data_IF_075541655669
#
_entry.id   IF_075541655669
#
_cell.length_a   1.000
_cell.length_b   1.000
_cell.length_c   1.000
_cell.angle_alpha   90.00
_cell.angle_beta   90.00
_cell.angle_gamma   90.00
#
_symmetry.space_group_name_H-M   'P 1'
#
loop_
_entity.id
_entity.type
_entity.pdbx_description
1 polymer ?
#
# COMPACT_ATOMS: atom_id res chain seq x y z
N UNK A 1 -89.96 27.88 -1.64
CA UNK A 1 -89.89 26.93 -0.63
C UNK A 1 -90.04 25.86 -1.87
N UNK A 2 -88.66 25.23 -1.90
CA UNK A 2 -87.84 24.19 -2.50
C UNK A 2 -86.82 23.60 -2.21
N UNK A 3 -87.02 22.71 -1.43
CA UNK A 3 -86.17 21.88 -0.67
C UNK A 3 -84.95 21.11 -1.69
N UNK A 4 -83.84 21.34 -1.90
CA UNK A 4 -82.70 21.08 -2.58
C UNK A 4 -82.08 19.75 -1.28
N UNK A 5 -82.19 18.00 -1.56
CA UNK A 5 -81.63 17.26 -0.81
C UNK A 5 -80.23 17.05 -1.62
N UNK A 6 -79.74 17.11 -0.49
CA UNK A 6 -78.06 17.24 -0.87
C UNK A 6 -77.98 15.36 -0.86
N UNK A 7 -77.73 15.02 -1.86
CA UNK A 7 -77.34 12.99 -1.11
C UNK A 7 -75.67 13.30 -1.35
N UNK A 8 -75.28 13.20 -0.35
CA UNK A 8 -73.78 12.56 0.30
C UNK A 8 -74.03 11.38 -0.30
N UNK A 9 -72.78 10.98 -1.28
CA UNK A 9 -72.80 9.58 -2.11
C UNK A 9 -72.00 8.80 -0.63
N UNK A 10 -71.76 8.14 0.01
CA UNK A 10 -70.80 7.06 0.56
C UNK A 10 -69.61 6.89 -0.14
N UNK A 11 -68.35 7.97 0.05
CA UNK A 11 -67.33 7.22 -0.27
C UNK A 11 -67.03 6.16 -0.23
N UNK A 12 -66.70 5.03 -1.12
CA UNK A 12 -66.62 3.86 -1.21
C UNK A 12 -65.52 3.51 -0.10
N UNK A 13 -65.23 2.87 1.12
CA UNK A 13 -64.25 2.02 1.76
C UNK A 13 -63.11 1.55 0.65
N UNK A 14 -63.50 0.66 -0.22
CA UNK A 14 -62.73 0.35 -1.09
C UNK A 14 -61.40 1.30 -1.83
N UNK A 15 -61.42 2.28 -1.80
CA UNK A 15 -60.48 3.10 -3.02
C UNK A 15 -59.55 3.14 -2.03
N UNK A 16 -59.78 3.56 -0.63
CA UNK A 16 -58.70 3.97 0.42
C UNK A 16 -57.90 2.70 0.27
N UNK A 17 -58.15 1.24 0.54
CA UNK A 17 -57.76 -0.49 0.67
C UNK A 17 -56.66 -0.16 -0.72
N UNK A 18 -56.89 0.16 -1.82
CA UNK A 18 -56.40 -0.25 -2.76
C UNK A 18 -55.48 0.60 -3.58
N UNK A 19 -55.58 1.93 -2.78
CA UNK A 19 -54.06 2.98 -2.58
C UNK A 19 -52.88 2.99 -1.58
N UNK A 20 -53.41 1.94 -0.30
CA UNK A 20 -52.61 1.27 0.19
C UNK A 20 -52.11 -0.19 -0.55
N UNK A 21 -52.67 -0.76 -0.77
CA UNK A 21 -51.95 -1.95 -1.48
C UNK A 21 -50.88 -1.13 -2.56
N UNK A 22 -50.96 -0.55 -3.24
CA UNK A 22 -50.56 -0.05 -4.61
C UNK A 22 -49.47 0.71 -3.32
N UNK A 23 -49.59 1.33 -2.68
CA UNK A 23 -48.35 1.97 -2.26
C UNK A 23 -47.21 0.84 -1.34
N UNK A 24 -47.97 -0.01 -0.52
CA UNK A 24 -46.99 -0.86 -0.33
C UNK A 24 -45.84 -1.68 -1.47
N UNK A 25 -46.53 -2.14 -3.22
CA UNK A 25 -45.91 -2.57 -3.55
C UNK A 25 -45.04 -1.72 -4.20
N UNK A 26 -45.37 -0.80 -4.54
CA UNK A 26 -43.92 0.67 -4.72
C UNK A 26 -43.10 0.60 -3.78
N UNK A 27 -43.60 0.80 -2.49
CA UNK A 27 -42.41 0.23 -0.85
C UNK A 27 -41.50 -0.96 -1.25
N UNK A 28 -42.35 -2.09 -1.54
CA UNK A 28 -41.53 -3.25 -1.40
C UNK A 28 -40.45 -2.99 -2.70
N UNK A 29 -41.15 -3.08 -3.87
CA UNK A 29 -40.45 -2.87 -5.03
C UNK A 29 -39.10 -1.70 -4.60
N UNK A 30 -39.08 -0.70 -3.99
CA UNK A 30 -38.36 0.05 -3.75
C UNK A 30 -37.15 -0.48 -2.69
N UNK A 31 -37.33 -1.02 -1.65
CA UNK A 31 -36.63 -1.64 -0.95
C UNK A 31 -35.72 -2.82 -1.33
N UNK A 32 -36.79 -3.39 -2.51
CA UNK A 32 -36.03 -4.42 -2.84
C UNK A 32 -35.29 -3.96 -4.08
N UNK A 33 -35.32 -3.25 -4.81
CA UNK A 33 -34.08 -2.44 -5.64
C UNK A 33 -32.94 -1.59 -4.78
N UNK A 34 -33.02 -1.30 -3.93
CA UNK A 34 -32.13 -0.50 -2.93
C UNK A 34 -31.65 -1.69 -2.25
N UNK A 35 -31.96 -2.96 -1.56
CA UNK A 35 -31.35 -4.18 -1.50
C UNK A 35 -30.11 -4.79 -2.37
N UNK A 36 -30.62 -4.56 -3.75
CA UNK A 36 -30.21 -4.95 -5.07
C UNK A 36 -28.56 -4.14 -5.01
N UNK A 37 -29.05 -3.29 -5.23
CA UNK A 37 -28.05 -1.66 -5.77
C UNK A 37 -27.00 -1.97 -4.30
N UNK A 38 -27.27 -2.04 -2.43
CA UNK A 38 -26.39 -1.81 -1.97
C UNK A 38 -25.49 -3.15 -2.20
N UNK A 39 -25.68 -4.38 -2.68
CA UNK A 39 -25.44 -6.06 -2.56
C UNK A 39 -24.25 -5.56 -3.39
N UNK A 40 -24.86 -4.96 -4.79
CA UNK A 40 -23.58 -4.52 -6.17
C UNK A 40 -22.92 -3.95 -5.55
N UNK A 41 -23.00 -2.84 -4.38
CA UNK A 41 -21.76 -1.95 -4.46
C UNK A 41 -20.97 -2.64 -3.46
N UNK A 42 -21.78 -3.43 -2.57
CA UNK A 42 -20.37 -4.27 -1.47
C UNK A 42 -19.69 -5.13 -2.12
N UNK A 43 -20.14 -5.67 -3.48
CA UNK A 43 -19.37 -6.49 -4.42
C UNK A 43 -18.20 -6.10 -5.27
N UNK A 44 -18.96 -4.60 -5.35
CA UNK A 44 -17.44 -3.56 -6.37
C UNK A 44 -16.85 -3.23 -5.44
N UNK A 45 -17.28 -2.68 -4.19
CA UNK A 45 -16.25 -2.51 -2.85
C UNK A 45 -15.13 -3.45 -2.83
N UNK A 46 -15.46 -4.67 -2.50
CA UNK A 46 -14.64 -5.84 -2.41
C UNK A 46 -13.42 -5.92 -3.49
N UNK A 47 -14.51 -6.21 -4.73
CA UNK A 47 -13.42 -6.55 -5.81
C UNK A 47 -12.57 -5.84 -6.59
N UNK A 48 -13.01 -4.48 -6.47
CA UNK A 48 -12.38 -3.18 -7.23
C UNK A 48 -11.63 -2.35 -6.67
N UNK A 49 -12.37 -1.63 -5.34
CA UNK A 49 -11.76 -0.61 -4.80
C UNK A 49 -10.67 -1.26 -3.88
N UNK A 50 -10.20 -2.49 -3.01
CA UNK A 50 -9.14 -2.81 -2.60
C UNK A 50 -7.84 -2.50 -3.11
N UNK A 51 -7.52 -3.16 -4.80
CA UNK A 51 -6.61 -2.81 -5.52
C UNK A 51 -6.27 -1.07 -5.25
N UNK A 52 -7.55 -0.75 -5.55
CA UNK A 52 -6.94 0.91 -5.45
C UNK A 52 -6.73 1.69 -4.14
N UNK A 53 -7.01 0.97 -3.13
CA UNK A 53 -6.95 1.83 -1.66
C UNK A 53 -5.55 1.41 -1.04
N UNK A 54 -5.29 0.25 -1.46
CA UNK A 54 -3.33 -0.39 -0.86
C UNK A 54 -3.07 0.00 -1.95
N UNK A 55 -2.72 1.02 -2.05
CA UNK A 55 -1.31 1.89 -3.04
C UNK A 55 -0.91 2.46 -1.82
N UNK A 56 0.59 3.02 -2.53
CA UNK A 56 1.23 3.93 -1.63
C UNK A 56 0.59 5.30 -1.96
N UNK A 57 0.72 6.33 -1.03
CA UNK A 57 0.12 7.77 -1.13
C UNK A 57 0.72 8.52 -2.42
N UNK A 58 0.59 9.50 -2.95
CA UNK A 58 1.06 10.61 -3.78
C UNK A 58 1.09 11.74 -3.30
N UNK A 59 0.82 11.74 -2.06
CA UNK A 59 0.93 12.80 -1.09
C UNK A 59 1.92 13.46 0.44
N UNK A 60 2.59 12.03 -0.22
CA UNK A 60 4.02 12.17 1.00
C UNK A 60 4.85 13.10 0.77
N UNK A 61 4.78 14.15 2.06
CA UNK A 61 5.83 14.75 2.36
C UNK A 61 6.32 15.05 3.74
N UNK A 62 7.04 13.98 4.27
CA UNK A 62 7.56 13.80 5.25
C UNK A 62 9.37 14.57 5.88
N UNK A 63 9.74 14.90 6.85
CA UNK A 63 10.88 14.31 8.23
C UNK A 63 10.90 13.71 8.70
N UNK A 64 11.18 12.65 8.83
CA UNK A 64 12.26 11.69 9.91
C UNK A 64 13.23 12.34 10.23
N UNK A 65 13.49 12.34 11.77
CA UNK A 65 14.45 12.91 12.78
C UNK A 65 15.50 11.08 13.44
N UNK A 66 16.34 10.70 13.55
CA UNK A 66 16.80 9.26 14.54
C UNK A 66 17.81 10.45 14.79
N UNK A 67 18.18 10.32 16.19
CA UNK A 67 19.18 10.81 16.96
C UNK A 67 20.11 9.46 17.84
N UNK A 68 21.33 9.59 18.04
CA UNK A 68 22.03 8.74 18.78
C UNK A 68 23.31 8.99 18.38
N UNK A 69 24.48 8.19 18.85
CA UNK A 69 25.89 8.64 19.23
C UNK A 69 26.77 7.83 18.27
N UNK A 70 27.92 8.27 17.78
CA UNK A 70 29.02 7.37 17.72
C UNK A 70 30.16 8.08 17.32
N UNK A 71 31.03 7.28 17.33
CA UNK A 71 32.69 7.37 16.84
C UNK A 71 32.99 8.17 15.58
N UNK A 72 33.15 9.51 15.43
CA UNK A 72 32.93 10.21 13.86
C UNK A 72 33.97 10.70 13.75
N UNK A 73 34.92 11.11 12.87
CA UNK A 73 35.89 11.33 12.24
C UNK A 73 35.57 13.23 12.19
N UNK A 74 36.36 14.19 12.49
CA UNK A 74 36.50 15.51 12.58
C UNK A 74 36.48 16.49 11.73
N UNK A 75 36.36 16.58 11.19
CA UNK A 75 36.32 17.49 9.45
C UNK A 75 37.55 18.91 9.93
N UNK A 76 37.49 19.39 11.19
CA UNK A 76 38.35 20.68 11.68
C UNK A 76 39.85 20.12 11.46
N UNK A 77 39.69 18.71 11.91
CA UNK A 77 41.21 18.04 12.43
C UNK A 77 42.08 18.23 11.10
N UNK A 78 41.75 18.31 9.60
CA UNK A 78 42.40 18.10 8.06
C UNK A 78 43.10 19.29 8.75
N UNK A 79 43.13 20.28 9.30
CA UNK A 79 43.94 21.39 9.20
C UNK A 79 44.59 21.31 9.83
N UNK A 80 44.68 20.42 10.96
CA UNK A 80 45.88 20.00 11.16
C UNK A 80 46.62 18.79 11.05
N UNK A 81 46.43 18.55 9.78
CA UNK A 81 46.92 17.14 9.24
C UNK A 81 47.23 16.25 9.87
N UNK A 82 45.77 15.90 10.84
CA UNK A 82 45.72 14.90 11.48
C UNK A 82 44.54 14.31 11.49
N UNK A 83 44.08 12.65 10.91
CA UNK A 83 42.56 12.17 11.41
C UNK A 83 42.55 12.05 12.79
N UNK A 84 41.50 13.00 13.58
CA UNK A 84 41.23 12.59 14.92
C UNK A 84 39.38 11.96 14.21
N UNK A 85 39.54 11.15 15.72
CA UNK A 85 38.13 10.39 15.63
C UNK A 85 37.38 11.10 17.09
N UNK A 86 36.76 11.71 17.21
CA UNK A 86 35.33 11.74 18.58
C UNK A 86 34.73 10.98 18.64
N UNK A 87 34.81 10.52 19.84
CA UNK A 87 34.12 9.32 20.44
C UNK A 87 32.65 9.61 20.90
N UNK A 88 31.82 9.05 20.97
CA UNK A 88 30.41 9.26 21.76
C UNK A 88 29.91 10.41 21.39
N UNK A 89 30.30 11.20 19.81
CA UNK A 89 29.79 12.08 19.07
C UNK A 89 28.29 12.15 19.11
N UNK A 90 27.20 13.19 19.98
CA UNK A 90 25.99 12.57 19.78
C UNK A 90 25.54 13.70 18.07
N UNK A 91 25.35 12.57 18.03
CA UNK A 91 24.52 12.76 16.08
C UNK A 91 22.78 12.52 15.99
N UNK A 92 22.82 13.86 14.87
CA UNK A 92 21.62 13.11 14.48
C UNK A 92 21.28 13.03 13.17
N UNK A 93 20.58 12.08 12.46
CA UNK A 93 20.38 11.65 10.81
C UNK A 93 18.85 12.45 10.97
N UNK A 94 18.57 12.93 9.61
CA UNK A 94 17.45 13.35 8.74
C UNK A 94 16.88 13.53 7.44
N UNK A 95 15.96 11.96 7.40
CA UNK A 95 15.75 11.60 6.18
C UNK A 95 14.65 12.56 5.91
N UNK A 96 14.22 12.98 4.78
CA UNK A 96 13.48 14.00 3.96
C UNK A 96 13.01 13.41 2.89
N UNK A 97 11.53 12.55 2.99
CA UNK A 97 10.64 11.47 1.95
C UNK A 97 9.97 12.53 0.83
N UNK A 98 10.09 12.76 -0.52
CA UNK A 98 8.86 13.49 -1.10
C UNK A 98 8.86 13.19 -2.24
N UNK A 99 7.32 13.35 -2.48
CA UNK A 99 6.98 12.53 -4.40
C UNK A 99 7.25 13.20 -5.53
N UNK A 100 8.11 12.96 -5.89
CA UNK A 100 8.56 13.96 -7.24
C UNK A 100 7.87 12.81 -8.90
N UNK A 101 8.01 13.68 -10.18
CA UNK A 101 7.34 12.90 -11.44
C UNK A 101 8.19 12.17 -11.92
N UNK A 102 8.11 10.92 -12.66
CA UNK A 102 6.50 10.39 -12.56
C UNK A 102 5.58 9.80 -11.00
N UNK A 103 4.61 10.49 -10.73
CA UNK A 103 3.70 9.60 -10.44
C UNK A 103 2.75 9.35 -10.51
N UNK A 104 1.69 8.51 -10.75
CA UNK A 104 0.40 8.39 -11.73
C UNK A 104 -0.16 7.18 -10.64
N UNK A 105 -1.23 6.62 -11.50
CA UNK A 105 -2.31 5.48 -10.80
C UNK A 105 -1.12 4.07 -10.32
N UNK A 106 -0.40 3.84 -10.83
CA UNK A 106 0.48 2.91 -10.47
C UNK A 106 2.11 2.82 -10.21
N UNK A 107 2.40 3.70 -10.20
CA UNK A 107 3.93 4.61 -9.75
C UNK A 107 4.15 5.52 -8.78
N UNK A 108 5.37 5.56 -8.12
CA UNK A 108 5.23 7.05 -7.74
C UNK A 108 6.95 6.93 -6.98
N UNK A 109 7.33 8.08 -7.80
CA UNK A 109 8.71 8.00 -7.63
C UNK A 109 9.07 8.91 -6.13
N UNK A 110 9.98 8.49 -5.31
CA UNK A 110 10.11 9.12 -4.04
C UNK A 110 11.85 9.47 -4.32
N UNK A 111 11.63 10.65 -3.92
CA UNK A 111 12.83 11.61 -3.68
C UNK A 111 13.24 11.61 -2.05
N UNK A 112 14.61 11.34 -1.67
CA UNK A 112 14.49 10.69 -0.38
C UNK A 112 16.27 11.69 -0.03
N UNK A 113 16.09 13.08 0.70
CA UNK A 113 17.31 13.57 1.03
C UNK A 113 17.62 13.48 2.41
N UNK A 114 19.07 12.40 2.72
CA UNK A 114 19.40 11.69 3.83
C UNK A 114 20.77 13.03 4.25
N UNK A 115 20.48 12.82 5.42
CA UNK A 115 21.91 14.03 6.17
C UNK A 115 22.24 13.22 7.17
N UNK A 116 23.72 12.95 7.48
CA UNK A 116 24.04 12.89 9.48
C UNK A 116 24.96 13.81 9.67
N UNK A 117 24.74 14.38 10.85
CA UNK A 117 25.48 15.50 11.28
C UNK A 117 25.76 15.44 12.63
N UNK A 118 26.51 15.96 13.23
CA UNK A 118 27.03 16.31 14.52
C UNK A 118 26.28 17.21 15.10
N UNK A 119 25.45 17.11 16.25
CA UNK A 119 24.48 18.29 16.87
C UNK A 119 25.25 19.37 17.84
N UNK A 120 26.55 18.88 18.03
CA UNK A 120 27.45 19.34 18.77
C UNK A 120 28.28 20.72 18.08
N UNK A 121 27.75 20.40 16.32
CA UNK A 121 28.90 21.46 15.47
C UNK A 121 27.37 22.02 14.71
N UNK A 122 27.85 23.31 14.25
CA UNK A 122 26.94 24.11 13.71
C UNK A 122 27.59 23.98 11.95
N UNK A 123 26.48 24.55 11.20
CA UNK A 123 26.56 24.87 9.62
C UNK A 123 27.48 23.33 9.18
N UNK A 124 28.30 23.80 7.72
CA UNK A 124 28.75 22.39 7.09
C UNK A 124 29.68 21.57 8.13
N UNK A 125 30.41 22.20 9.29
CA UNK A 125 31.31 21.33 10.03
C UNK A 125 30.86 20.34 10.51
N UNK A 126 29.54 20.07 11.09
CA UNK A 126 28.45 19.14 11.38
C UNK A 126 28.17 17.88 10.49
N UNK A 127 28.51 18.63 9.15
CA UNK A 127 27.44 17.33 8.16
C UNK A 127 28.50 16.22 8.13
N UNK A 128 28.36 15.22 8.42
CA UNK A 128 29.40 13.85 7.67
C UNK A 128 28.97 13.24 6.38
N UNK A 129 27.99 12.76 6.38
CA UNK A 129 26.88 12.15 5.26
C UNK A 129 25.68 13.20 4.85
N UNK A 130 26.25 13.22 3.00
CA UNK A 130 24.77 13.88 2.27
C UNK A 130 24.45 13.33 1.38
N UNK A 131 22.81 12.57 1.09
CA UNK A 131 22.71 11.76 0.04
C UNK A 131 21.58 12.58 -0.13
N UNK A 132 21.10 12.51 -1.83
CA UNK A 132 19.92 12.39 -2.39
C UNK A 132 19.74 11.27 -3.31
N UNK A 133 18.71 10.17 -2.67
CA UNK A 133 18.29 9.34 -3.61
C UNK A 133 16.69 9.28 -4.54
N UNK A 134 16.95 8.64 -5.57
CA UNK A 134 15.20 8.87 -6.21
C UNK A 134 15.13 7.54 -6.46
N UNK A 135 14.17 7.21 -6.37
CA UNK A 135 13.58 5.69 -6.81
C UNK A 135 11.93 5.73 -7.13
N UNK A 136 12.22 4.88 -8.48
CA UNK A 136 10.27 5.03 -8.47
C UNK A 136 9.84 3.32 -8.31
N UNK A 137 8.81 3.21 -7.79
CA UNK A 137 8.29 2.36 -6.64
C UNK A 137 6.70 2.18 -7.52
N UNK A 138 6.80 0.66 -7.89
CA UNK A 138 4.85 0.15 -8.12
C UNK A 138 4.55 0.75 -6.40
N UNK A 139 3.10 0.86 -6.80
CA UNK A 139 2.44 1.83 -6.06
C UNK A 139 1.70 0.60 -4.95
N UNK A 140 1.54 -0.88 -5.17
CA UNK A 140 1.00 -1.88 -4.90
C UNK A 140 1.97 -2.70 -4.14
N UNK A 141 2.88 -2.86 -4.83
CA UNK A 141 4.21 -4.12 -4.02
C UNK A 141 5.38 -3.42 -3.58
N UNK A 142 5.38 -2.44 -3.51
CA UNK A 142 6.61 -1.44 -2.93
C UNK A 142 7.71 -1.46 -3.46
N UNK A 143 7.68 -2.26 -4.22
CA UNK A 143 9.40 -2.40 -5.09
C UNK A 143 9.76 -1.75 -6.54
N UNK A 144 11.28 -1.37 -6.19
CA UNK A 144 11.54 -0.52 -7.19
C UNK A 144 11.05 -1.08 -8.92
N UNK A 145 10.80 -0.07 -9.51
CA UNK A 145 10.74 -0.43 -11.32
C UNK A 145 11.72 0.61 -11.67
N UNK A 146 12.19 -0.69 -12.82
CA UNK A 146 13.13 -0.22 -13.25
C UNK A 146 13.75 -1.15 -14.49
N UNK A 147 14.13 -0.67 -15.85
CA UNK A 147 14.41 -1.41 -16.97
C UNK A 147 15.48 -1.03 -17.64
N UNK A 148 15.79 -1.50 -18.51
CA UNK A 148 16.80 -1.37 -19.52
C UNK A 148 16.54 0.28 -19.72
N UNK A 149 15.65 0.81 -20.26
CA UNK A 149 15.46 2.11 -20.79
C UNK A 149 15.32 3.25 -19.60
N UNK A 150 14.79 2.52 -18.61
CA UNK A 150 14.90 3.62 -17.43
C UNK A 150 14.96 2.91 -16.15
N UNK A 151 16.23 3.40 -15.32
CA UNK A 151 17.12 2.96 -14.45
C UNK A 151 15.94 3.18 -12.98
N UNK A 152 14.99 3.31 -13.42
CA UNK A 152 13.81 3.99 -12.57
C UNK A 152 14.49 4.32 -11.02
N UNK A 153 16.07 4.67 -10.83
CA UNK A 153 16.60 5.70 -9.55
C UNK A 153 17.37 6.24 -10.16
N UNK A 154 17.98 7.15 -9.27
CA UNK A 154 19.07 8.06 -9.30
C UNK A 154 19.73 8.47 -8.04
N UNK A 155 20.79 8.74 -7.85
CA UNK A 155 20.99 9.39 -6.87
C UNK A 155 21.76 10.50 -7.36
N UNK A 156 21.51 12.00 -6.65
CA UNK A 156 22.11 12.75 -7.17
C UNK A 156 23.45 13.11 -5.82
N UNK A 157 24.67 13.62 -6.60
CA UNK A 157 25.99 13.75 -6.10
C UNK A 157 25.64 15.37 -5.23
N UNK A 158 25.88 15.81 -4.03
CA UNK A 158 26.19 16.81 -3.58
C UNK A 158 27.10 17.71 -3.53
N UNK A 159 26.48 19.02 -3.95
CA UNK A 159 27.66 19.67 -4.31
C UNK A 159 28.95 20.18 -3.71
N UNK A 160 30.17 20.23 -3.93
CA UNK A 160 31.26 20.72 -3.16
C UNK A 160 31.30 21.93 -3.08
N UNK A 161 31.76 22.54 -2.08
CA UNK A 161 32.04 24.48 -2.36
C UNK A 161 32.83 24.30 -4.00
N UNK A 162 33.87 23.33 -4.31
CA UNK A 162 34.35 23.61 -5.34
C UNK A 162 34.19 23.35 -7.28
N UNK A 163 32.85 22.68 -7.03
CA UNK A 163 32.18 22.21 -8.01
C UNK A 163 31.68 23.83 -8.54
N UNK A 164 31.70 24.14 -9.81
CA UNK A 164 31.33 25.07 -10.67
C UNK A 164 30.32 24.24 -11.58
N UNK A 165 29.94 23.33 -11.28
CA UNK A 165 28.94 22.46 -12.17
C UNK A 165 27.91 21.73 -11.42
N UNK A 166 26.45 22.55 -11.75
CA UNK A 166 25.61 21.42 -10.53
C UNK A 166 25.81 19.86 -10.46
N UNK A 167 25.13 19.69 -9.07
CA UNK A 167 25.18 18.35 -9.04
C UNK A 167 24.49 17.15 -10.15
N UNK A 168 25.21 16.27 -10.97
CA UNK A 168 24.55 15.06 -11.88
C UNK A 168 23.81 14.45 -11.41
N UNK A 169 22.53 14.13 -11.42
CA UNK A 169 22.19 12.47 -11.21
C UNK A 169 22.68 11.70 -12.05
N UNK A 170 23.24 10.69 -11.17
CA UNK A 170 23.96 9.60 -11.53
C UNK A 170 22.74 8.23 -11.38
N UNK A 171 22.17 7.87 -12.91
CA UNK A 171 21.57 6.50 -12.65
C UNK A 171 21.45 5.71 -11.59
N UNK A 172 20.86 5.25 -10.72
CA UNK A 172 20.89 3.90 -9.92
C UNK A 172 20.22 3.29 -9.86
N UNK A 173 20.03 2.01 -10.27
CA UNK A 173 19.10 0.85 -10.71
C UNK A 173 18.65 0.28 -8.92
N UNK A 174 17.59 0.46 -8.77
CA UNK A 174 17.08 -0.11 -7.38
C UNK A 174 16.62 -1.68 -7.82
N UNK A 175 16.95 -2.42 -6.59
CA UNK A 175 16.11 -3.60 -6.58
C UNK A 175 15.75 -4.10 -5.83
N UNK A 176 14.04 -4.69 -5.77
CA UNK A 176 13.70 -4.70 -4.04
C UNK A 176 12.69 -3.69 -3.65
N UNK A 177 12.46 -3.87 -2.68
CA UNK A 177 11.96 -2.37 -1.69
C UNK A 177 13.01 -1.47 -1.34
N UNK A 178 12.89 -0.29 -1.40
CA UNK A 178 13.10 1.02 -0.68
C UNK A 178 11.95 1.84 0.09
N UNK A 179 12.58 2.05 1.08
CA UNK A 179 11.89 3.38 2.23
C UNK A 179 10.39 3.32 2.62
N UNK A 180 9.84 1.74 1.80
CA UNK A 180 8.54 1.20 2.48
C UNK A 180 8.61 -0.52 2.19
N UNK A 181 7.69 -0.62 2.61
CA UNK A 181 7.09 -1.89 2.75
C UNK A 181 5.86 -2.15 1.52
N UNK A 182 5.88 -3.54 1.21
CA UNK A 182 4.22 -3.63 0.66
C UNK A 182 3.22 -3.33 1.42
N UNK A 183 1.76 -3.26 0.89
CA UNK A 183 0.70 -3.23 1.83
C UNK A 183 0.33 -4.96 2.39
N UNK A 184 -0.18 -4.87 3.38
CA UNK A 184 -0.29 -6.45 3.80
C UNK A 184 0.67 -6.79 3.83
N UNK A 185 2.25 -6.95 4.34
CA UNK A 185 3.42 -7.20 4.64
C UNK A 185 3.24 -8.33 5.35
N UNK A 186 3.93 -9.35 4.82
CA UNK A 186 4.16 -10.75 5.61
C UNK A 186 5.26 -11.30 5.93
N UNK A 187 4.75 -11.79 6.84
CA UNK A 187 5.99 -12.50 7.67
C UNK A 187 7.14 -13.24 6.88
N UNK A 188 7.94 -12.85 6.09
CA UNK A 188 9.04 -13.40 5.58
C UNK A 188 10.07 -12.67 5.39
N UNK A 189 10.73 -13.15 4.41
CA UNK A 189 12.31 -12.12 4.06
C UNK A 189 11.60 -11.36 2.89
N UNK A 190 12.33 -9.84 2.51
CA UNK A 190 12.09 -9.20 1.52
C UNK A 190 13.81 -8.66 1.08
N UNK A 191 14.07 -8.38 0.00
CA UNK A 191 15.10 -7.38 -0.33
C UNK A 191 14.55 -6.20 -0.67
N UNK A 192 15.87 -5.57 0.65
CA UNK A 192 15.67 -4.22 0.69
C UNK A 192 16.98 -3.21 0.13
N UNK A 193 16.53 -2.24 -0.71
CA UNK A 193 17.91 -2.03 -1.22
C UNK A 193 18.81 -1.07 -0.37
N UNK A 194 19.73 -1.38 -0.18
CA UNK A 194 20.71 -0.09 0.32
C UNK A 194 21.64 1.04 -0.23
N UNK A 195 21.23 2.45 -0.40
CA UNK A 195 21.98 3.33 -1.39
C UNK A 195 23.38 3.15 -1.39
N UNK A 196 23.87 3.33 -0.18
CA UNK A 196 25.36 3.18 -0.11
C UNK A 196 25.94 1.94 -0.57
N UNK A 197 25.76 0.94 -0.29
CA UNK A 197 25.81 -0.47 -0.78
C UNK A 197 25.84 -0.78 -2.48
N UNK A 198 24.85 -0.05 -2.99
CA UNK A 198 24.23 -0.11 -4.23
C UNK A 198 23.59 -1.22 -4.78
N UNK A 199 22.59 -1.98 -3.29
CA UNK A 199 22.73 -3.48 -3.35
C UNK A 199 21.19 -3.94 -2.89
N UNK A 200 20.72 -4.60 -3.07
CA UNK A 200 19.49 -4.84 -2.19
C UNK A 200 20.41 -6.19 -1.53
N UNK A 201 20.02 -6.13 -0.23
CA UNK A 201 20.01 -7.12 0.99
C UNK A 201 18.77 -7.15 1.28
N UNK A 202 19.21 -8.76 2.18
CA UNK A 202 17.51 -9.61 2.70
C UNK A 202 17.09 -8.63 4.16
N UNK A 203 15.80 -8.48 4.02
CA UNK A 203 15.00 -7.90 5.57
C UNK A 203 14.55 -9.08 5.86
N UNK A 204 15.18 -9.15 6.65
CA UNK A 204 14.42 -10.94 7.31
C UNK A 204 13.74 -10.82 8.52
N UNK A 205 12.39 -11.29 8.63
CA UNK A 205 10.99 -11.02 9.75
C UNK A 205 12.31 -11.36 11.20
N UNK A 206 11.93 -10.82 12.02
CA UNK A 206 12.41 -11.11 13.04
C UNK A 206 11.27 -10.62 14.38
N UNK A 207 10.16 -10.60 14.35
CA UNK A 207 9.46 -11.07 15.74
C UNK A 207 7.85 -9.64 15.12
N UNK A 208 7.71 -9.54 16.19
CA UNK A 208 6.34 -8.21 16.16
C UNK A 208 6.95 -7.95 17.80
N UNK A 209 6.52 -6.67 17.27
CA UNK A 209 7.07 -5.42 18.64
C UNK A 209 5.73 -5.10 18.49
N UNK A 210 5.40 -3.87 19.50
CA UNK A 210 4.29 -2.75 19.77
C UNK A 210 5.09 -1.47 19.58
N UNK A 211 4.85 -0.67 18.75
CA UNK A 211 5.33 0.77 19.00
C UNK A 211 4.11 1.69 19.14
N UNK A 212 4.19 1.97 20.51
CA UNK A 212 3.07 3.28 20.81
C UNK A 212 1.56 2.63 20.35
N UNK A 213 1.14 1.75 20.72
CA UNK A 213 -0.02 0.52 20.29
C UNK A 213 -0.19 0.57 19.14
N UNK A 214 0.49 0.50 18.00
CA UNK A 214 0.44 -0.02 16.71
C UNK A 214 1.65 -1.59 16.97
N UNK A 215 0.63 -2.58 17.09
CA UNK A 215 1.46 -3.86 16.51
C UNK A 215 2.32 -3.88 15.14
N UNK A 216 3.49 -4.27 14.95
CA UNK A 216 4.48 -3.75 14.37
C UNK A 216 5.20 -5.12 13.46
N UNK A 217 5.40 -5.28 12.57
CA UNK A 217 6.33 -6.27 12.20
C UNK A 217 8.02 -5.59 12.32
N UNK A 218 8.52 -6.74 13.08
CA UNK A 218 10.68 -6.49 12.75
C UNK A 218 11.00 -7.01 11.71
N UNK A 219 11.92 -6.32 10.98
CA UNK A 219 12.70 -6.80 10.42
C UNK A 219 13.88 -6.56 10.65
N UNK A 220 14.98 -7.07 10.45
CA UNK A 220 16.25 -6.63 10.47
C UNK A 220 17.12 -7.06 9.09
N UNK A 221 18.22 -6.17 8.91
CA UNK A 221 19.02 -6.25 7.58
C UNK A 221 20.44 -5.84 7.88
N UNK A 222 21.71 -6.92 7.42
CA UNK A 222 22.37 -6.78 7.85
C UNK A 222 23.33 -6.86 6.50
N UNK A 223 24.44 -5.26 6.04
CA UNK A 223 25.37 -4.81 5.18
C UNK A 223 26.59 -5.22 5.82
N UNK A 224 27.41 -6.34 4.85
CA UNK A 224 28.67 -6.50 5.61
C UNK A 224 29.12 -7.45 6.47
N UNK A 225 27.76 -7.00 7.37
CA UNK A 225 28.29 -7.87 8.94
C UNK A 225 27.16 -9.05 8.84
N UNK A 226 27.60 -9.96 10.24
CA UNK A 226 26.87 -11.69 10.56
C UNK A 226 25.43 -10.71 11.20
N UNK A 227 24.96 -11.86 11.82
CA UNK A 227 23.75 -11.63 12.62
C UNK A 227 24.37 -11.54 14.16
N UNK A 228 25.68 -11.94 14.11
CA UNK A 228 26.15 -12.00 15.41
C UNK A 228 26.91 -9.74 16.13
N UNK A 229 26.59 -9.33 14.67
CA UNK A 229 27.79 -7.90 14.67
C UNK A 229 28.76 -8.09 13.81
N UNK A 230 29.87 -9.25 13.96
CA UNK A 230 31.05 -9.43 13.24
C UNK A 230 30.95 -9.08 12.04
N UNK A 231 32.16 -8.28 11.80
CA UNK A 231 32.50 -7.88 10.14
C UNK A 231 32.92 -8.99 9.28
N UNK A 232 31.92 -9.38 7.88
CA UNK A 232 32.35 -10.64 7.57
C UNK A 232 32.86 -10.44 5.68
N UNK A 233 31.72 -9.42 5.32
CA UNK A 233 31.80 -8.72 3.61
C UNK A 233 31.29 -7.75 3.88
N UNK A 234 32.14 -6.69 4.51
CA UNK A 234 32.16 -5.29 3.80
C UNK A 234 32.39 -4.63 2.61
N UNK A 235 31.48 -4.03 2.68
CA UNK A 235 31.32 -3.03 1.06
C UNK A 235 32.24 -2.59 0.54
N UNK A 236 32.90 -2.29 -0.41
CA UNK A 236 33.71 -1.32 -0.86
C UNK A 236 32.84 0.09 -0.87
N UNK A 237 33.02 1.21 -0.47
CA UNK A 237 32.07 2.66 -0.61
C UNK A 237 31.96 2.97 -1.71
N UNK A 238 31.27 2.70 -2.65
CA UNK A 238 31.13 2.71 -4.25
C UNK A 238 30.74 4.88 -3.83
N UNK A 239 31.97 5.33 -4.17
CA UNK A 239 31.83 7.66 -4.07
C UNK A 239 30.53 6.97 -5.41
N UNK A 240 29.83 7.79 -4.58
CA UNK A 240 28.87 8.31 -5.62
C UNK A 240 29.54 9.78 -6.23
N UNK A 241 30.43 10.67 -5.29
CA UNK A 241 31.31 11.86 -5.83
C UNK A 241 31.77 11.94 -6.60
N UNK A 242 33.06 10.69 -6.23
CA UNK A 242 34.42 10.99 -6.98
C UNK A 242 34.57 9.38 -8.43
N UNK A 243 34.82 9.87 -9.46
CA UNK A 243 35.30 9.56 -10.76
C UNK A 243 36.15 7.66 -10.06
N UNK A 244 36.47 7.83 -8.85
CA UNK A 244 37.22 7.10 -8.28
C UNK A 244 36.79 5.90 -7.91
N UNK A 245 36.63 5.04 -8.95
CA UNK A 245 36.06 3.58 -8.65
C UNK A 245 36.20 2.76 -7.57
N UNK A 246 37.49 2.86 -7.51
CA UNK A 246 38.14 1.93 -6.02
C UNK A 246 38.18 2.75 -4.48
N UNK A 247 37.36 3.95 -4.66
CA UNK A 247 37.15 4.11 -3.38
C UNK A 247 38.46 4.53 -2.37
N UNK A 248 39.43 4.41 -3.04
CA UNK A 248 40.77 5.23 -2.26
C UNK A 248 41.43 6.44 -2.03
N UNK A 249 42.03 6.45 -0.97
CA UNK A 249 42.67 7.46 -0.52
C UNK A 249 44.22 7.34 -0.43
N UNK A 250 45.02 8.06 -0.90
CA UNK A 250 46.25 7.75 -0.73
C UNK A 250 46.34 9.67 0.29
N UNK A 251 47.22 9.68 0.93
CA UNK A 251 47.71 10.15 2.20
C UNK A 251 48.79 10.31 2.89
N UNK A 252 49.49 10.89 3.89
CA UNK A 252 50.71 10.58 4.82
C UNK A 252 50.65 9.65 5.96
N UNK A 253 51.13 8.68 6.34
CA UNK A 253 51.32 8.09 7.17
C UNK A 253 50.78 8.90 8.83
N UNK A 254 51.61 10.23 8.78
CA UNK A 254 51.01 10.79 10.03
C UNK A 254 49.60 11.39 9.70
N UNK A 255 48.88 11.73 8.86
CA UNK A 255 47.35 12.31 8.48
C UNK A 255 46.79 10.75 9.01
N UNK A 256 47.00 9.73 8.40
CA UNK A 256 45.99 8.28 9.25
C UNK A 256 46.28 8.04 10.19
N UNK A 257 47.35 9.17 11.26
CA UNK A 257 47.27 8.46 12.48
C UNK A 257 48.15 7.05 12.82
N UNK A 258 49.16 6.70 11.79
CA UNK A 258 49.42 5.20 11.93
C UNK A 258 51.47 5.43 12.19
N UNK A 259 51.57 4.24 13.25
CA UNK A 259 53.03 4.14 13.42
C UNK A 259 53.93 4.22 12.34
N UNK A 260 55.06 4.52 12.15
CA UNK A 260 56.28 4.22 11.31
C UNK A 260 56.73 5.73 10.74
N UNK A 261 57.21 5.57 9.53
CA UNK A 261 57.51 7.15 8.98
C UNK A 261 56.75 7.78 8.67
N UNK A 262 56.46 9.16 9.11
CA UNK A 262 55.20 10.20 8.94
C UNK A 262 55.09 10.83 7.46
N UNK A 263 56.18 10.42 6.48
CA UNK A 263 55.83 11.06 5.26
C UNK A 263 56.01 10.17 4.37
N UNK A 264 55.63 8.83 4.68
CA UNK A 264 55.08 7.29 3.85
C UNK A 264 53.94 7.66 3.23
N UNK A 265 53.94 7.50 2.28
CA UNK A 265 52.39 7.32 1.03
C UNK A 265 51.59 6.20 1.78
N UNK A 266 50.43 6.15 2.41
CA UNK A 266 49.51 4.82 2.50
C UNK A 266 48.49 5.23 1.55
N UNK A 267 48.45 4.47 0.77
CA UNK A 267 46.68 4.51 -0.50
C UNK A 267 45.61 3.71 1.01
N UNK A 268 44.73 3.74 1.08
CA UNK A 268 43.74 2.95 1.51
C UNK A 268 42.68 2.86 0.93
N UNK A 269 41.97 2.03 0.96
CA UNK A 269 40.52 2.11 0.39
C UNK A 269 38.87 2.07 1.53
N UNK A 270 38.17 2.98 1.34
CA UNK A 270 36.84 3.14 2.42
C UNK A 270 36.08 2.12 2.05
N UNK A 271 35.40 1.43 3.18
CA UNK A 271 34.60 0.66 2.82
C UNK A 271 33.34 1.18 3.97
N UNK A 272 32.23 0.26 3.86
CA UNK A 272 31.02 0.43 4.18
C UNK A 272 30.67 -0.67 4.98
N UNK A 273 29.89 -1.02 6.26
CA UNK A 273 28.92 -1.85 6.37
C UNK A 273 27.64 -1.37 7.52
N UNK A 274 27.40 -2.15 7.36
CA UNK A 274 25.35 -1.63 8.12
C UNK A 274 24.72 -2.95 8.90
N UNK A 275 23.83 -2.60 9.68
CA UNK A 275 22.78 -3.12 10.60
C UNK A 275 21.68 -2.38 10.70
N UNK A 276 20.66 -2.59 10.31
CA UNK A 276 19.61 -1.84 10.38
C UNK A 276 18.15 -3.07 10.80
N UNK A 277 17.13 -1.76 11.68
CA UNK A 277 15.81 -2.76 12.01
C UNK A 277 14.82 -1.81 11.67
N UNK A 278 13.76 -2.61 11.04
CA UNK A 278 12.76 -1.89 10.83
C UNK A 278 11.74 -2.03 11.55
N UNK A 279 10.92 -1.53 11.95
CA UNK A 279 9.30 -1.64 12.71
C UNK A 279 8.03 -1.40 11.31
N UNK A 280 7.45 -2.05 11.12
CA UNK A 280 6.85 -1.92 10.04
C UNK A 280 5.42 -1.97 10.41
N UNK A 281 4.31 -1.07 9.69
CA UNK A 281 2.79 -1.50 9.84
C UNK A 281 2.69 -2.76 8.81
N UNK A 282 1.91 -3.74 9.14
CA UNK A 282 1.91 -4.83 8.44
C UNK A 282 0.29 -4.73 7.89
N UNK A 283 -0.21 -3.86 7.86
CA UNK A 283 -1.32 -3.30 7.15
C UNK A 283 -0.68 -2.13 5.74
N UNK A 284 -0.29 -1.26 6.20
CA UNK A 284 0.29 -0.21 4.86
C UNK A 284 1.51 -0.71 4.59
N UNK A 285 2.38 -1.09 5.05
CA UNK A 285 3.51 -1.24 4.76
C UNK A 285 4.73 0.01 5.57
N UNK A 286 3.79 0.85 6.12
CA UNK A 286 5.39 2.03 6.84
C UNK A 286 5.94 1.57 7.48
N UNK A 287 7.11 2.34 7.81
CA UNK A 287 8.12 2.06 8.17
C UNK A 287 7.87 3.03 9.20
N UNK A 288 7.38 2.98 10.96
CA UNK A 288 7.30 3.75 11.98
C UNK A 288 8.28 3.68 12.57
N UNK A 289 9.06 3.06 12.30
CA UNK A 289 10.51 3.38 13.46
C UNK A 289 11.95 2.81 12.26
N UNK A 290 13.11 2.86 12.90
CA UNK A 290 14.35 2.58 12.22
C UNK A 290 15.23 2.79 13.28
N UNK A 291 16.18 1.66 12.95
CA UNK A 291 17.49 1.58 13.59
C UNK A 291 18.12 1.36 12.96
N UNK A 292 19.33 2.55 12.84
CA UNK A 292 20.77 2.31 11.98
C UNK A 292 21.56 2.96 12.46
N UNK A 293 22.73 1.35 12.22
CA UNK A 293 24.10 1.34 12.65
C UNK A 293 24.73 1.24 11.71
N UNK A 294 25.23 2.72 11.13
CA UNK A 294 26.26 2.67 10.00
C UNK A 294 27.49 2.47 10.48
N UNK A 295 28.86 1.71 9.84
CA UNK A 295 30.08 1.63 10.15
C UNK A 295 31.44 2.26 8.74
N UNK A 296 31.75 2.75 8.50
CA UNK A 296 32.46 3.46 7.50
C UNK A 296 34.08 3.33 8.23
N UNK A 297 34.92 2.87 7.27
CA UNK A 297 36.34 3.00 7.68
C UNK A 297 37.27 2.97 6.15
N UNK A 298 38.43 3.32 6.62
CA UNK A 298 39.71 2.89 6.11
C UNK A 298 40.55 1.76 5.89
N UNK A 299 40.73 0.78 5.31
CA UNK A 299 41.79 -0.21 5.64
C UNK A 299 42.65 -0.22 4.37
N UNK A 300 43.64 -1.06 4.47
CA UNK A 300 44.47 -1.51 3.07
C UNK A 300 43.66 -3.28 2.82
N UNK A 301 43.43 -3.74 4.00
CA UNK A 301 42.73 -4.79 3.84
C UNK A 301 41.11 -5.04 4.44
N UNK A 302 39.78 -5.20 3.50
CA UNK A 302 38.79 -5.24 3.86
C UNK A 302 38.06 -5.47 5.32
N UNK A 303 39.02 -6.24 5.95
CA UNK A 303 38.41 -7.28 7.33
C UNK A 303 39.61 -6.96 8.50
N UNK A 304 40.36 -5.63 8.11
CA UNK A 304 41.29 -5.00 8.92
C UNK A 304 40.85 -3.50 9.14
N UNK A 305 40.02 -3.08 9.69
CA UNK A 305 40.11 -1.64 10.05
C UNK A 305 40.95 -0.88 10.70
N UNK A 306 41.41 -0.18 9.97
CA UNK A 306 42.65 0.75 10.37
C UNK A 306 42.53 2.18 11.20
N UNK A 307 41.22 2.74 10.13
CA UNK A 307 41.04 4.25 10.64
C UNK A 307 39.46 4.41 10.29
N UNK A 308 38.65 4.54 11.34
CA UNK A 308 37.01 4.31 11.17
C UNK A 308 36.99 5.93 10.86
N UNK A 309 35.92 6.15 9.52
CA UNK A 309 35.36 7.49 9.64
C UNK A 309 33.79 7.53 10.31
N UNK A 310 33.02 7.22 10.30
CA UNK A 310 31.84 7.44 11.20
C UNK A 310 31.96 5.41 11.98
N UNK A 311 31.26 5.29 13.00
CA UNK A 311 30.34 3.90 13.41
C UNK A 311 29.64 4.40 14.66
N UNK A 312 28.39 4.72 14.35
CA UNK A 312 27.00 4.96 14.87
C UNK A 312 26.36 4.56 14.73
N UNK A 313 25.23 4.66 16.01
CA UNK A 313 24.27 3.59 15.97
C UNK A 313 23.14 5.34 16.24
N UNK A 314 21.59 5.36 15.13
CA UNK A 314 20.81 6.44 15.21
C UNK A 314 19.66 5.55 15.38
N UNK A 315 18.57 6.36 16.15
CA UNK A 315 17.26 5.03 15.96
C UNK A 315 16.21 6.88 15.86
N UNK A 316 15.20 6.27 14.98
CA UNK A 316 14.23 7.27 14.78
C UNK A 316 13.48 8.01 16.16
N UNK A 317 13.69 9.04 16.56
CA UNK A 317 13.10 9.69 17.90
C UNK A 317 11.97 9.70 17.61
N UNK A 318 11.39 10.18 19.14
CA UNK A 318 10.15 9.89 19.34
C UNK A 318 8.99 10.71 18.51
N UNK A 319 9.02 11.89 18.46
CA UNK A 319 8.29 12.56 17.79
C UNK A 319 7.95 12.27 16.27
N UNK A 320 8.80 11.81 15.78
CA UNK A 320 9.03 10.66 14.03
C UNK A 320 8.29 9.93 14.41
N UNK A 321 8.53 9.00 15.69
CA UNK A 321 7.80 7.75 15.95
C UNK A 321 6.40 8.09 16.13
N UNK A 322 5.51 9.14 16.35
CA UNK A 322 4.27 9.65 16.60
C UNK A 322 3.84 9.86 15.38
N UNK A 323 4.70 10.44 14.51
CA UNK A 323 3.82 11.25 13.44
C UNK A 323 4.08 10.08 12.35
N UNK A 324 4.81 9.05 12.05
CA UNK A 324 4.73 7.81 11.60
C UNK A 324 3.64 7.01 11.90
N UNK A 325 3.40 6.75 13.14
CA UNK A 325 2.74 5.93 14.00
C UNK A 325 1.18 6.43 13.37
N UNK A 326 0.81 8.08 13.72
CA UNK A 326 -0.36 8.31 13.14
C UNK A 326 -0.49 8.33 11.55
N UNK A 327 0.00 8.36 10.75
CA UNK A 327 -0.05 8.56 9.27
C UNK A 327 -0.28 6.60 9.00
N UNK A 328 0.32 5.66 9.76
CA UNK A 328 0.20 4.38 9.69
C UNK A 328 -1.17 4.03 9.87
N UNK A 329 -1.56 4.59 10.76
CA UNK A 329 -3.33 4.21 11.77
C UNK A 329 -4.26 5.48 10.50
N UNK A 330 -3.70 6.38 10.35
CA UNK A 330 -4.95 6.73 9.09
C UNK A 330 -4.74 5.75 7.97
N UNK A 331 -3.47 5.67 7.19
CA UNK A 331 -3.80 4.48 6.23
C UNK A 331 -4.66 2.95 6.33
N UNK A 332 -4.41 2.62 7.42
CA UNK A 332 -5.15 1.28 7.81
C UNK A 332 -6.42 1.95 8.02
N UNK A 333 -7.17 2.80 8.71
CA UNK A 333 -8.80 2.79 8.95
C UNK A 333 -9.01 3.25 7.69
N UNK A 334 -7.82 4.19 6.48
CA UNK A 334 -8.89 4.22 5.15
C UNK A 334 -9.43 2.82 4.66
N UNK A 335 -7.98 1.53 4.42
CA UNK A 335 -7.69 0.53 4.22
C UNK A 335 -9.18 -0.45 4.92
N UNK A 336 -9.40 -0.24 6.19
CA UNK A 336 -10.59 -1.16 6.97
C UNK A 336 -12.00 -0.89 6.23
N UNK A 337 -11.67 1.11 6.47
CA UNK A 337 -13.46 1.57 5.82
C UNK A 337 -13.92 1.00 4.76
N UNK A 338 -12.75 1.12 3.80
CA UNK A 338 -13.08 1.14 2.27
C UNK A 338 -13.38 -0.82 2.31
N UNK A 339 -12.11 -1.74 2.64
CA UNK A 339 -12.20 -3.14 2.01
C UNK A 339 -12.97 -3.70 3.49
N UNK A 340 -13.16 -3.40 4.13
CA UNK A 340 -14.32 -4.15 5.19
C UNK A 340 -15.76 -3.38 6.05
N UNK A 341 -15.47 -2.47 6.35
CA UNK A 341 -16.46 -2.01 7.07
C UNK A 341 -17.37 -1.45 6.17
N UNK A 342 -17.52 -0.97 4.85
CA UNK A 342 -18.25 -0.45 4.21
C UNK A 342 -18.82 -1.80 3.37
N UNK A 343 -18.03 -2.55 2.95
CA UNK A 343 -18.74 -3.79 2.14
C UNK A 343 -19.90 -4.29 3.43
N UNK A 344 -19.12 -4.92 4.43
CA UNK A 344 -19.98 -5.76 5.34
C UNK A 344 -20.87 -5.06 5.47
N UNK A 345 -21.40 -3.86 6.23
CA UNK A 345 -22.73 -2.76 6.24
C UNK A 345 -23.47 -3.12 4.99
N UNK A 346 -22.97 -2.57 4.06
CA UNK A 346 -23.81 -2.42 2.60
C UNK A 346 -24.31 -3.85 2.38
N UNK A 347 -23.80 -5.05 2.82
CA UNK A 347 -24.63 -6.43 2.68
C UNK A 347 -25.33 -6.78 3.45
N UNK A 348 -24.83 -6.39 4.86
CA UNK A 348 -25.99 -6.70 6.04
C UNK A 348 -27.15 -5.45 5.79
N UNK A 349 -27.44 -3.77 5.29
CA UNK A 349 -28.74 -3.36 4.99
C UNK A 349 -28.89 -3.86 4.05
N UNK A 350 -28.74 -4.45 2.80
CA UNK A 350 -29.12 -4.75 1.36
C UNK A 350 -29.99 -6.70 1.79
N UNK A 351 -29.19 -6.88 2.54
CA UNK A 351 -29.95 -8.53 2.89
C UNK A 351 -31.28 -7.68 4.08
N UNK A 352 -31.23 -7.05 4.62
CA UNK A 352 -31.92 -6.45 5.51
C UNK A 352 -33.55 -5.80 4.29
N UNK A 353 -33.30 -4.83 3.80
CA UNK A 353 -34.13 -4.41 2.54
C UNK A 353 -34.33 -5.37 1.28
N UNK A 354 -33.81 -6.43 1.18
CA UNK A 354 -34.02 -7.69 0.26
C UNK A 354 -35.33 -8.07 1.16
N UNK A 355 -35.14 -8.78 2.22
CA UNK A 355 -35.77 -9.11 2.89
C UNK A 355 -37.15 -8.69 3.76
N UNK A 356 -37.25 -7.14 3.85
CA UNK A 356 -38.31 -6.43 3.96
C UNK A 356 -38.88 -5.66 3.27
N UNK A 357 -38.43 -6.04 1.76
CA UNK A 357 -39.20 -5.81 0.65
C UNK A 357 -40.07 -7.06 0.44
N UNK A 358 -39.15 -8.17 0.44
CA UNK A 358 -39.81 -9.44 0.21
C UNK A 358 -40.85 -9.51 1.35
N UNK A 359 -41.28 -9.30 2.37
CA UNK A 359 -42.05 -9.42 3.43
C UNK A 359 -43.42 -8.27 2.94
N UNK A 360 -43.43 -7.02 2.98
CA UNK A 360 -44.17 -5.98 2.46
C UNK A 360 -45.07 -6.05 0.58
N UNK A 361 -44.00 -6.96 -0.04
CA UNK A 361 -44.40 -7.68 -1.21
C UNK A 361 -45.77 -8.73 -1.32
N UNK A 362 -45.24 -9.82 0.14
CA UNK A 362 -46.02 -10.27 0.46
C UNK A 362 -47.56 -10.53 1.27
N UNK A 363 -47.30 -9.34 1.90
CA UNK A 363 -48.73 -8.72 2.56
C UNK A 363 -49.53 -7.96 1.83
N UNK A 364 -48.81 -7.34 0.74
CA UNK A 364 -49.74 -6.50 -0.63
C UNK A 364 -50.28 -7.58 -1.75
N UNK A 365 -50.07 -8.79 -1.64
CA UNK A 365 -50.45 -9.75 -2.68
C UNK A 365 -51.56 -10.45 -1.75
N UNK A 366 -51.34 -10.57 -0.49
CA UNK A 366 -52.36 -11.23 0.49
C UNK A 366 -53.32 -10.48 0.85
N UNK A 367 -53.05 -8.77 0.65
CA UNK A 367 -54.64 -8.06 0.81
C UNK A 367 -55.36 -7.56 -0.71
N UNK A 368 -54.81 -7.95 -1.47
CA UNK A 368 -55.28 -8.21 -2.90
C UNK A 368 -56.47 -9.55 -2.95
N UNK A 369 -55.91 -10.64 -2.70
CA UNK A 369 -56.41 -11.95 -2.53
C UNK A 369 -57.81 -12.22 -1.78
N UNK A 370 -57.47 -11.13 -0.28
CA UNK A 370 -58.75 -10.84 0.28
C UNK A 370 -59.84 -9.94 -0.34
N UNK A 371 -59.68 -9.48 -1.38
CA UNK A 371 -60.50 -8.80 -1.63
C UNK A 371 -61.19 -8.92 -3.45
N UNK A 372 -60.62 -10.57 -3.71
CA UNK A 372 -61.55 -11.05 -4.83
C UNK A 372 -61.89 -12.54 -4.54
N UNK A 373 -62.65 -12.57 -3.51
CA UNK A 373 -63.90 -13.26 -2.99
C UNK A 373 -64.71 -12.95 -3.95
N UNK A 374 -65.39 -13.18 -5.12
CA UNK A 374 -66.90 -12.64 -5.17
C UNK A 374 -67.62 -13.78 -4.81
N UNK A 375 -68.31 -13.83 -3.63
CA UNK A 375 -69.49 -14.75 -3.21
C UNK A 375 -70.26 -14.90 -4.73
N UNK A 376 -69.95 -16.14 -5.08
CA UNK A 376 -70.83 -16.42 -6.63
C UNK A 376 -72.16 -16.65 -5.78
N UNK A 377 -73.14 -15.94 -5.73
CA UNK A 377 -74.55 -16.21 -5.50
C UNK A 377 -74.91 -17.17 -6.69
N UNK A 378 -74.86 -18.33 -6.24
CA UNK A 378 -75.51 -19.02 -6.78
C UNK A 378 -77.09 -18.90 -7.04
N UNK A 379 -77.41 -18.39 -7.67
CA UNK A 379 -79.30 -18.04 -8.22
C UNK A 379 -79.04 -17.55 -9.57
N UNK A 380 -79.08 -18.65 -10.41
CA UNK A 380 -79.39 -18.28 -11.85
C UNK A 380 -79.86 -19.46 -12.58
N UNK A 381 -80.34 -20.63 -11.74
CA UNK A 381 -80.97 -21.92 -12.74
C UNK A 381 -82.24 -22.23 -12.50
N UNK A 382 -82.94 -20.97 -13.06
CA UNK A 382 -84.57 -21.40 -13.22
C UNK A 382 -85.12 -20.40 -14.73
N UNK A 383 -84.79 -21.13 -16.15
CA UNK A 383 -85.64 -20.90 -16.66
C UNK A 383 -84.89 -21.17 -18.23
N UNK A 384 -85.63 -22.14 -18.78
CA UNK A 384 -85.99 -22.52 -20.32
C UNK A 384 -85.56 -23.84 -20.52
N UNK A 385 -86.52 -24.97 -20.25
CA UNK A 385 -86.21 -26.27 -21.33
C UNK A 385 -86.39 -26.16 -22.40
N UNK A 386 -86.18 -26.87 -23.48
CA UNK A 386 -86.06 -27.06 -24.46
C UNK A 386 -85.60 -28.25 -25.03
N UNK A 387 -85.57 -29.09 -24.93
CA UNK A 387 -86.07 -30.23 -26.07
C UNK A 387 -85.04 -30.50 -27.08
N UNK A 388 -84.38 -31.66 -27.60
CA UNK A 388 -83.91 -32.42 -28.39
C UNK A 388 -82.61 -31.87 -28.93
N UNK A 389 -81.60 -32.98 -29.08
CA UNK A 389 -81.59 -34.21 -30.75
C UNK A 389 -80.22 -34.53 -30.49
N UNK A 390 -80.79 -36.32 -30.90
CA UNK A 390 -79.40 -36.89 -30.97
C UNK A 390 -78.25 -36.66 -31.80
N UNK A 391 -76.89 -36.88 -31.62
CA UNK A 391 -76.38 -37.18 -32.79
C UNK A 391 -74.79 -37.79 -32.34
N UNK A 392 -74.25 -38.65 -33.10
CA UNK A 392 -73.30 -39.76 -32.88
C UNK A 392 -72.04 -39.07 -32.28
N UNK A 393 -70.95 -39.27 -31.87
CA UNK A 393 -69.80 -39.46 -32.05
C UNK A 393 -68.69 -40.00 -32.64
N UNK A 394 -67.79 -38.88 -32.99
CA UNK A 394 -66.64 -39.39 -34.31
C UNK A 394 -65.30 -39.22 -33.76
N UNK A 395 -64.33 -40.37 -34.09
CA UNK A 395 -63.37 -40.70 -33.09
C UNK A 395 -62.33 -40.28 -34.26
N UNK A 396 -61.27 -39.42 -33.19
CA UNK A 396 -59.82 -39.50 -33.34
C UNK A 396 -58.94 -38.84 -34.24
N UNK A 397 -58.08 -38.01 -33.39
CA UNK A 397 -56.59 -37.72 -34.14
C UNK A 397 -55.99 -37.60 -33.11
N UNK A 398 -54.99 -38.42 -33.06
CA UNK A 398 -53.44 -38.53 -32.49
C UNK A 398 -52.82 -36.99 -32.86
N UNK A 399 -51.94 -36.54 -31.49
CA UNK A 399 -51.20 -35.28 -31.79
C UNK A 399 -49.79 -36.24 -32.00
N UNK A 400 -49.35 -36.56 -32.74
CA UNK A 400 -47.64 -36.83 -33.05
C UNK A 400 -46.53 -35.79 -32.27
N UNK A 401 -45.88 -36.09 -30.87
CA UNK A 401 -45.05 -35.41 -30.52
C UNK A 401 -43.39 -35.62 -31.41
N UNK A 402 -42.96 -34.55 -32.02
CA UNK A 402 -42.13 -34.45 -33.08
C UNK A 402 -40.92 -34.57 -32.12
N UNK A 403 -40.08 -34.85 -31.76
CA UNK A 403 -38.14 -34.92 -31.07
C UNK A 403 -37.68 -34.81 -31.75
N UNK A 404 -36.76 -33.43 -31.74
CA UNK A 404 -35.68 -32.18 -32.78
C UNK A 404 -34.82 -33.16 -32.13
N UNK A 405 -33.60 -33.70 -32.59
CA UNK A 405 -32.61 -34.22 -32.85
C UNK A 405 -30.96 -32.78 -32.05
N UNK A 406 -30.17 -33.40 -31.73
CA UNK A 406 -29.14 -33.25 -30.35
C UNK A 406 -28.33 -32.76 -31.46
N UNK A 407 -27.69 -31.28 -31.75
CA UNK A 407 -26.30 -31.37 -32.43
C UNK A 407 -25.31 -31.29 -31.17
N UNK A 408 -24.42 -31.64 -31.73
CA UNK A 408 -22.87 -32.36 -31.46
C UNK A 408 -22.01 -30.70 -32.14
N UNK A 409 -20.94 -30.50 -30.67
CA UNK A 409 -20.04 -29.26 -31.31
C UNK A 409 -18.88 -29.98 -32.19
N UNK A 410 -18.90 -29.21 -33.41
CA UNK A 410 -17.59 -29.49 -34.07
C UNK A 410 -16.47 -28.94 -33.53
N UNK A 411 -15.30 -29.30 -33.65
CA UNK A 411 -14.02 -28.77 -33.86
C UNK A 411 -13.27 -27.31 -34.24
N UNK A 412 -12.94 -27.36 -33.19
CA UNK A 412 -11.40 -26.37 -33.33
C UNK A 412 -9.90 -26.82 -34.80
N UNK A 413 -9.41 -25.81 -35.25
CA UNK A 413 -8.63 -26.39 -36.22
C UNK A 413 -7.50 -25.50 -35.46
N UNK A 414 -5.60 -26.59 -35.76
CA UNK A 414 -4.55 -26.41 -35.14
C UNK A 414 -4.05 -25.19 -35.03
N UNK A 415 -2.87 -25.24 -34.05
CA UNK A 415 -1.66 -24.15 -34.21
C UNK A 415 -1.26 -23.88 -35.63
N UNK A 416 -0.58 -22.83 -35.66
CA UNK A 416 0.32 -22.06 -36.93
C UNK A 416 1.45 -21.60 -36.15
N UNK A 417 3.03 -21.80 -36.11
CA UNK A 417 4.25 -20.68 -35.40
C UNK A 417 4.63 -19.67 -36.51
N UNK A 418 4.44 -18.12 -36.11
CA UNK A 418 5.71 -17.84 -36.40
C UNK A 418 6.33 -16.92 -34.92
#
# INVERSE_FOLDING_TARGET
>A
MLLGFDRVLPRAKGDTVLNRAVALRFAACGLMGLGAALLIAALLLTTYTKGKISKIPLDIDTTLVSDGTGDVFDPASLSTQKFVINKDTPLVMQQQISVESPANADVVTLQVGDSLRRSDQQGDRGLLLAMIDTVTLDRATAEAVSSESNPGGAVQKPRSIEDENPPTNIALPHEGLAYRFPFDTEKKTYPYFDPIAQKAYDANYAGEEDVNGLTTYKFTQNVGFDNDGKLVEPVKYASLYDDDADSQVTARAALWGLEGDPEELITMTRYYAAQRTFWVDPVSGTIVKESDRGYHYYAREALKPEVTFADYTVTTNDESVESQVAAASDERDRVALWGRILPITFTALGIVALLGGALLGSFSLRAESTLIDPGLDDTSSRFYGGRGDEGEPVPGAEAKTEKLPAQRPTDLPPDRPV
#
